data_IF_430548818562
#
_entry.id   IF_430548818562
#
_cell.length_a   1.000
_cell.length_b   1.000
_cell.length_c   1.000
_cell.angle_alpha   90.00
_cell.angle_beta   90.00
_cell.angle_gamma   90.00
#
_symmetry.space_group_name_H-M   'P 1'
#
loop_
_entity.id
_entity.type
_entity.pdbx_description
1 polymer ?
#
# COMPACT_ATOMS: atom_id res chain seq x y z
N UNK A 1 1.44 49.97 36.04
CA UNK A 1 1.41 48.79 35.79
C UNK A 1 0.90 47.50 34.44
N UNK A 2 1.60 47.75 33.43
CA UNK A 2 2.05 47.91 32.55
C UNK A 2 3.24 46.48 32.04
N UNK A 3 2.91 45.52 32.32
CA UNK A 3 4.30 44.54 32.31
C UNK A 3 3.69 43.08 32.62
N UNK A 4 2.35 43.45 32.26
CA UNK A 4 2.01 41.56 32.24
C UNK A 4 1.11 41.54 31.04
N UNK A 5 1.43 42.15 30.50
CA UNK A 5 0.61 42.15 28.44
C UNK A 5 0.79 41.23 27.70
N UNK A 6 2.20 41.10 27.72
CA UNK A 6 3.15 40.73 26.83
C UNK A 6 3.13 39.04 26.52
N UNK A 7 2.87 38.42 27.92
CA UNK A 7 3.09 36.87 28.33
C UNK A 7 1.74 36.39 27.51
N UNK A 8 1.03 36.89 27.51
CA UNK A 8 -0.26 36.75 26.96
C UNK A 8 -0.92 35.91 25.25
N UNK A 9 0.55 36.27 24.59
CA UNK A 9 0.24 36.31 23.41
C UNK A 9 1.88 35.35 22.15
N UNK A 10 1.87 34.50 23.15
CA UNK A 10 2.95 33.24 22.52
C UNK A 10 2.54 31.96 22.81
N UNK A 11 1.12 31.70 23.74
CA UNK A 11 0.65 30.37 23.66
C UNK A 11 -0.71 29.92 23.09
N UNK A 12 -0.81 30.62 21.62
CA UNK A 12 -1.71 29.34 20.73
C UNK A 12 -0.53 28.86 19.59
N UNK A 13 0.85 28.70 19.55
CA UNK A 13 1.35 28.36 19.10
C UNK A 13 1.65 26.63 18.74
N UNK A 14 0.78 26.17 19.74
CA UNK A 14 1.20 24.78 20.11
C UNK A 14 0.34 23.55 20.08
N UNK A 15 -0.89 23.92 19.45
CA UNK A 15 -1.92 22.90 18.98
C UNK A 15 -1.60 22.35 17.30
N UNK A 16 -0.61 22.35 16.87
CA UNK A 16 -0.78 21.84 15.29
C UNK A 16 0.51 20.90 15.24
N UNK A 17 0.45 20.13 16.35
CA UNK A 17 0.97 18.51 16.65
C UNK A 17 0.01 17.47 16.79
N UNK A 18 -1.26 17.71 15.98
CA UNK A 18 -1.91 16.32 15.79
C UNK A 18 -1.33 15.51 14.93
N UNK A 19 -0.30 14.79 15.39
CA UNK A 19 0.32 13.81 14.92
C UNK A 19 -0.61 13.09 13.73
N UNK A 20 -0.11 13.14 12.69
CA UNK A 20 -0.35 11.78 11.47
C UNK A 20 -0.89 10.07 12.66
N UNK A 21 -1.75 9.42 13.22
CA UNK A 21 -1.68 8.58 13.37
C UNK A 21 -1.17 7.60 12.44
N UNK A 22 0.23 7.11 12.37
CA UNK A 22 0.21 6.13 11.58
C UNK A 22 -0.93 5.35 11.25
N UNK A 23 -1.47 4.76 9.90
CA UNK A 23 -2.42 3.63 10.13
C UNK A 23 -1.90 2.63 10.13
N UNK A 24 -2.77 2.05 11.49
CA UNK A 24 -2.53 0.36 12.17
C UNK A 24 -1.92 -0.21 11.85
N UNK A 25 -1.41 -0.71 10.50
CA UNK A 25 -1.20 -1.47 9.70
C UNK A 25 0.26 -2.34 10.40
N UNK A 26 0.90 -1.75 11.05
CA UNK A 26 2.09 -2.70 11.72
C UNK A 26 1.66 -3.43 13.27
N UNK A 27 0.33 -3.22 13.99
CA UNK A 27 -0.15 -4.04 15.00
C UNK A 27 -0.61 -5.34 14.45
N UNK A 28 -1.55 -5.33 12.88
CA UNK A 28 -2.15 -6.02 12.58
C UNK A 28 -1.31 -7.47 12.05
N UNK A 29 -0.31 -7.17 11.53
CA UNK A 29 0.61 -8.23 10.93
C UNK A 29 0.16 -9.05 9.78
N UNK A 30 1.10 -9.60 9.39
CA UNK A 30 0.97 -10.24 7.66
C UNK A 30 0.75 -11.50 7.69
N UNK A 31 -0.13 -12.28 6.82
CA UNK A 31 -0.02 -13.58 6.36
C UNK A 31 0.28 -13.50 4.87
N UNK A 32 0.69 -14.91 4.36
CA UNK A 32 0.98 -15.09 2.82
C UNK A 32 -0.35 -14.94 1.91
N UNK A 33 -0.17 -14.01 0.70
CA UNK A 33 -0.74 -14.19 -0.58
C UNK A 33 -1.16 -15.59 -1.17
N UNK A 34 -2.79 -15.69 -1.70
CA UNK A 34 -3.24 -16.72 -1.76
C UNK A 34 -1.99 -17.31 -3.36
N UNK A 35 -1.71 -16.12 -3.67
CA UNK A 35 -0.99 -16.82 -5.49
C UNK A 35 0.56 -16.55 -5.12
N UNK A 36 1.11 -16.38 -4.18
CA UNK A 36 2.37 -16.26 -3.98
C UNK A 36 2.37 -16.26 -2.94
N UNK A 37 3.39 -17.25 -1.58
CA UNK A 37 3.38 -17.04 -0.29
C UNK A 37 4.28 -15.95 0.15
N UNK A 38 4.95 -15.93 -0.81
CA UNK A 38 6.44 -14.55 -0.67
C UNK A 38 5.95 -12.77 -0.60
N UNK A 39 4.33 -12.91 -0.87
CA UNK A 39 4.27 -11.35 -0.66
C UNK A 39 3.19 -11.57 0.41
N UNK A 40 3.38 -10.56 1.36
CA UNK A 40 2.67 -10.75 2.90
C UNK A 40 1.42 -9.78 2.31
N UNK A 41 0.23 -10.25 2.85
CA UNK A 41 -1.30 -9.65 2.92
C UNK A 41 -1.36 -9.41 4.44
N UNK A 42 -1.78 -7.93 5.00
CA UNK A 42 -2.09 -7.83 5.93
C UNK A 42 -3.45 -8.39 6.93
N UNK A 43 -3.19 -9.25 7.88
CA UNK A 43 -3.77 -10.47 8.29
C UNK A 43 -5.21 -10.04 8.20
N UNK A 44 -6.12 -9.11 8.41
CA UNK A 44 -7.28 -8.11 8.47
C UNK A 44 -7.77 -8.28 6.83
N UNK A 45 -6.97 -8.26 5.81
CA UNK A 45 -7.30 -8.35 4.55
C UNK A 45 -8.24 -9.39 4.26
N UNK A 46 -9.36 -9.76 4.03
CA UNK A 46 -10.23 -10.71 3.29
C UNK A 46 -10.29 -11.17 1.71
N UNK A 47 -9.84 -12.38 1.61
CA UNK A 47 -9.61 -12.65 -0.04
C UNK A 47 -11.13 -12.65 -0.87
N UNK A 48 -11.58 -11.53 -1.57
CA UNK A 48 -12.68 -11.85 -2.21
C UNK A 48 -12.93 -12.28 -3.77
N UNK A 49 -11.86 -12.30 -4.05
CA UNK A 49 -11.57 -13.16 -6.15
C UNK A 49 -10.09 -13.46 -6.05
N UNK A 50 -9.75 -14.30 -6.88
CA UNK A 50 -8.61 -14.96 -8.10
C UNK A 50 -9.05 -15.09 -8.91
N UNK A 51 -7.85 -14.47 -9.85
CA UNK A 51 -8.14 -14.15 -11.38
C UNK A 51 -7.40 -15.25 -11.71
N UNK A 52 -7.58 -16.33 -12.68
CA UNK A 52 -6.97 -17.42 -13.19
C UNK A 52 -6.71 -17.62 -14.90
N UNK A 53 -8.09 -16.59 -15.02
CA UNK A 53 -7.81 -16.47 -16.76
C UNK A 53 -7.77 -14.92 -16.84
N UNK A 54 -6.99 -14.19 -16.87
CA UNK A 54 -7.08 -12.83 -17.28
C UNK A 54 -7.10 -12.63 -18.86
N UNK A 55 -8.11 -11.48 -19.44
CA UNK A 55 -7.96 -11.29 -20.67
C UNK A 55 -6.53 -10.39 -20.79
N UNK A 56 -5.94 -9.80 -19.80
CA UNK A 56 -4.53 -8.95 -19.90
C UNK A 56 -3.64 -10.04 -20.56
N UNK A 57 -3.22 -10.48 -21.44
CA UNK A 57 -1.99 -11.36 -21.70
C UNK A 57 -0.75 -11.00 -20.67
N UNK A 58 -0.51 -9.95 -20.07
CA UNK A 58 0.66 -9.49 -19.10
C UNK A 58 0.53 -10.70 -18.00
N UNK A 59 -0.97 -10.37 -17.56
CA UNK A 59 -1.28 -11.02 -16.38
C UNK A 59 -1.77 -12.42 -16.16
N UNK A 60 -0.51 -13.21 -15.51
CA UNK A 60 -0.71 -14.80 -14.95
C UNK A 60 -1.98 -15.53 -14.33
N UNK A 61 -1.80 -14.82 -12.81
CA UNK A 61 -2.55 -14.70 -12.03
C UNK A 61 -3.06 -13.42 -10.96
N UNK A 62 -4.13 -13.22 -10.95
CA UNK A 62 -4.14 -12.23 -9.77
C UNK A 62 -5.09 -12.74 -8.94
N UNK A 63 -5.20 -11.46 -7.44
CA UNK A 63 -5.97 -11.46 -6.26
C UNK A 63 -6.49 -10.64 -6.04
N UNK A 64 -8.17 -10.40 -5.65
CA UNK A 64 -8.06 -9.30 -4.38
C UNK A 64 -8.61 -9.58 -3.31
N UNK A 65 -8.23 -8.62 -2.52
CA UNK A 65 -8.83 -8.53 -0.86
C UNK A 65 -9.28 -7.28 -0.98
N UNK A 66 -10.70 -7.76 0.18
CA UNK A 66 -10.62 -6.35 0.80
C UNK A 66 -10.02 -6.06 2.05
N UNK A 67 -9.70 -4.94 1.95
CA UNK A 67 -9.17 -4.18 3.58
C UNK A 67 -9.59 -2.81 3.89
N UNK A 68 -10.19 -2.62 4.68
CA UNK A 68 -10.88 -1.50 5.42
C UNK A 68 -9.98 -0.45 5.75
N UNK A 69 -10.51 0.57 5.33
CA UNK A 69 -9.38 2.11 5.27
C UNK A 69 -8.38 2.26 4.54
N UNK A 70 -7.72 1.32 3.18
CA UNK A 70 -6.69 1.62 3.02
C UNK A 70 -7.14 2.24 1.20
N UNK A 71 -5.93 2.98 0.90
CA UNK A 71 -6.43 4.29 -0.76
C UNK A 71 -7.36 5.21 -0.25
N UNK A 72 -8.19 5.28 0.54
CA UNK A 72 -8.72 6.35 0.76
C UNK A 72 -9.59 6.87 -0.26
N UNK A 73 -10.19 8.15 -0.55
CA UNK A 73 -10.81 8.41 -1.54
C UNK A 73 -10.27 8.07 -2.70
N UNK A 74 -10.73 7.40 -4.38
CA UNK A 74 -9.86 7.17 -5.45
C UNK A 74 -8.79 6.45 -4.98
N UNK A 75 -8.54 5.99 -4.27
CA UNK A 75 -6.81 5.16 -4.08
C UNK A 75 -5.93 6.47 -4.03
N UNK A 76 -5.65 7.61 -3.36
CA UNK A 76 -4.82 8.63 -3.72
C UNK A 76 -3.79 8.78 -2.41
N UNK A 77 -4.74 7.41 -0.94
CA UNK A 77 -3.56 7.29 -0.02
C UNK A 77 -2.76 5.92 -0.20
N UNK A 78 -1.65 5.93 -0.70
CA UNK A 78 -1.41 4.47 -1.02
C UNK A 78 -0.22 4.09 0.91
N UNK A 79 -0.71 3.16 0.93
CA UNK A 79 -0.56 2.68 2.39
C UNK A 79 1.00 2.51 2.37
N UNK A 80 2.15 3.61 2.86
CA UNK A 80 3.47 3.53 2.46
C UNK A 80 4.38 2.58 3.39
N UNK A 81 3.64 2.23 4.34
CA UNK A 81 4.26 1.10 5.24
C UNK A 81 4.20 0.01 4.84
N UNK A 82 3.37 -0.60 3.99
CA UNK A 82 3.06 -1.85 3.20
C UNK A 82 4.26 -1.97 2.10
N UNK A 83 4.42 -0.67 1.48
CA UNK A 83 5.32 -0.60 0.09
C UNK A 83 7.02 -0.55 0.66
N UNK A 84 6.83 -0.55 2.05
CA UNK A 84 8.24 -0.70 2.72
C UNK A 84 8.23 -1.85 2.99
N UNK A 85 7.16 -2.55 3.62
CA UNK A 85 7.52 -4.01 3.82
C UNK A 85 7.74 -5.10 3.14
N UNK A 86 7.07 -4.75 1.93
CA UNK A 86 7.97 -5.40 0.63
C UNK A 86 9.13 -5.10 0.31
N UNK A 87 9.98 -3.96 0.36
CA UNK A 87 11.58 -3.34 0.34
C UNK A 87 11.98 -4.40 1.32
N UNK A 88 11.35 -4.47 2.23
CA UNK A 88 12.23 -5.07 3.55
C UNK A 88 12.04 -6.48 3.41
N UNK A 89 11.43 -7.34 2.79
CA UNK A 89 11.21 -8.61 1.92
C UNK A 89 12.11 -9.09 1.05
N UNK A 90 12.71 -8.38 0.39
CA UNK A 90 13.18 -8.03 -1.18
C UNK A 90 12.65 -7.56 -2.37
N UNK A 91 11.39 -6.97 -1.98
CA UNK A 91 10.93 -6.53 -3.54
C UNK A 91 11.09 -5.10 -3.78
N UNK A 92 11.86 -5.20 -5.48
CA UNK A 92 12.10 -4.27 -5.48
C UNK A 92 11.41 -3.42 -6.19
N UNK A 93 10.73 -2.04 -6.24
CA UNK A 93 10.57 -1.40 -6.65
C UNK A 93 10.50 -0.73 -8.09
N UNK A 94 9.81 -1.05 -9.34
CA UNK A 94 9.99 -0.44 -10.56
C UNK A 94 9.77 0.57 -11.11
N UNK A 95 9.99 2.01 -10.45
CA UNK A 95 9.69 3.18 -10.59
C UNK A 95 9.06 3.52 -12.13
N UNK A 96 10.00 3.06 -12.90
CA UNK A 96 10.19 3.64 -14.42
C UNK A 96 8.63 2.96 -14.93
N UNK A 97 8.20 1.71 -14.33
CA UNK A 97 7.37 1.11 -14.76
C UNK A 97 5.69 1.66 -14.03
N UNK A 98 5.72 2.71 -13.11
CA UNK A 98 4.20 3.05 -12.68
C UNK A 98 3.48 3.33 -13.68
N UNK A 99 2.21 3.24 -13.17
CA UNK A 99 1.06 3.44 -14.26
C UNK A 99 0.05 3.72 -13.33
N UNK A 100 -0.37 5.38 -13.15
CA UNK A 100 -1.11 5.74 -12.30
C UNK A 100 -0.86 5.24 -11.01
N UNK A 101 -1.93 4.48 -10.28
CA UNK A 101 -2.03 4.18 -9.38
C UNK A 101 -1.51 2.22 -9.88
N UNK A 102 -0.67 1.55 -10.10
CA UNK A 102 -0.35 0.75 -10.15
C UNK A 102 1.20 0.77 -10.41
N UNK A 103 1.55 0.15 -9.40
CA UNK A 103 3.08 -0.17 -8.89
C UNK A 103 3.89 -1.21 -9.10
N UNK A 104 4.59 -1.54 -9.70
CA UNK A 104 5.61 -2.93 -10.13
C UNK A 104 6.23 -3.05 -8.72
N UNK A 105 6.88 -4.49 -8.90
CA UNK A 105 7.77 -4.68 -7.94
C UNK A 105 8.27 -6.28 -8.69
N UNK A 106 9.60 -6.54 -8.22
CA UNK A 106 10.60 -7.42 -8.66
C UNK A 106 11.31 -8.08 -7.41
N UNK A 107 11.34 -9.46 -7.35
CA UNK A 107 11.93 -10.18 -6.70
C UNK A 107 12.19 -11.43 -7.39
N UNK A 108 13.49 -11.74 -7.58
CA UNK A 108 14.18 -12.55 -8.43
C UNK A 108 13.46 -12.36 -9.55
N UNK A 109 12.99 -13.29 -10.32
CA UNK A 109 12.59 -13.71 -11.75
C UNK A 109 10.68 -13.26 -11.85
N UNK A 110 10.28 -12.59 -10.54
CA UNK A 110 8.77 -12.61 -10.24
C UNK A 110 8.71 -11.10 -10.29
N UNK A 111 7.34 -10.99 -11.06
CA UNK A 111 7.49 -9.31 -11.23
C UNK A 111 6.16 -9.51 -11.15
N UNK A 112 5.40 -8.39 -10.04
CA UNK A 112 4.32 -8.45 -9.47
C UNK A 112 3.73 -7.01 -9.73
N UNK A 113 2.33 -6.77 -9.75
CA UNK A 113 1.75 -5.77 -10.13
C UNK A 113 0.79 -5.67 -8.88
N UNK A 114 0.79 -4.15 -7.67
CA UNK A 114 -0.41 -3.50 -6.77
C UNK A 114 -1.30 -2.78 -7.55
N UNK A 115 -2.00 -2.85 -7.22
CA UNK A 115 -2.98 -1.63 -7.00
C UNK A 115 -4.10 -1.56 -6.36
N UNK A 116 -3.96 -0.48 -5.88
CA UNK A 116 -4.76 -0.06 -4.54
C UNK A 116 -5.79 0.97 -4.34
N UNK A 117 -6.79 0.86 -4.75
CA UNK A 117 -8.28 1.14 -4.23
C UNK A 117 -8.82 1.48 -2.78
N UNK A 118 -9.80 2.65 -2.69
CA UNK A 118 -10.50 2.65 -1.63
C UNK A 118 -11.41 1.47 -1.07
N UNK A 119 -10.90 0.52 -0.12
CA UNK A 119 -10.84 -0.33 0.67
C UNK A 119 -10.41 -1.67 -0.05
N UNK A 120 -9.93 -1.55 -0.99
CA UNK A 120 -9.23 -3.04 -1.93
C UNK A 120 -8.26 -2.81 -1.99
N UNK A 121 -7.55 -4.13 -2.20
CA UNK A 121 -5.97 -4.36 -2.46
C UNK A 121 -5.91 -5.34 -3.74
N UNK A 122 -5.56 -5.08 -5.13
CA UNK A 122 -5.29 -6.20 -6.46
C UNK A 122 -3.90 -6.25 -6.24
N UNK A 123 -3.67 -7.28 -6.44
CA UNK A 123 -1.93 -8.10 -6.78
C UNK A 123 -2.31 -8.67 -7.85
N UNK A 124 -0.96 -9.04 -8.53
CA UNK A 124 -0.85 -9.82 -9.78
C UNK A 124 0.08 -10.00 -10.09
N UNK A 125 0.53 -11.34 -10.28
CA UNK A 125 1.95 -11.84 -10.60
C UNK A 125 1.39 -12.04 -12.01
N UNK A 126 2.54 -11.34 -13.23
CA UNK A 126 2.74 -11.05 -14.49
C UNK A 126 3.73 -12.33 -15.24
N UNK A 127 3.34 -12.51 -16.25
CA UNK A 127 3.86 -13.70 -17.10
C UNK A 127 5.14 -13.14 -17.35
N UNK A 128 6.37 -14.26 -17.38
CA UNK A 128 7.88 -14.00 -18.04
C UNK A 128 7.87 -13.31 -19.04
N UNK A 129 8.32 -12.12 -19.18
CA UNK A 129 8.44 -11.17 -20.46
C UNK A 129 7.56 -10.10 -20.33
N UNK A 130 6.17 -9.84 -19.63
CA UNK A 130 5.41 -9.19 -20.01
C UNK A 130 5.83 -7.81 -20.14
N UNK A 131 5.08 -7.31 -20.85
CA UNK A 131 5.30 -5.68 -21.69
C UNK A 131 4.53 -4.76 -20.87
N UNK A 132 5.22 -3.85 -20.10
CA UNK A 132 4.62 -2.78 -19.24
C UNK A 132 5.05 -1.37 -19.95
#
# INVERSE_FOLDING_TARGET
MKKYLIAFMLLPLLIFANGCRPSNDEEIGYKESSINDEIPIPKNAKQIEITTNSSNPNIKIGVRYELKNIGGEQGLYPPKSYFQKLKDLGWMELEEKRMGHVQFFKKDDTVIAIEIHEDTINIYEMNTGAKF
#
